data_IF_905895379108
#
_entry.id   IF_905895379108
#
_cell.length_a   1.000
_cell.length_b   1.000
_cell.length_c   1.000
_cell.angle_alpha   90.00
_cell.angle_beta   90.00
_cell.angle_gamma   90.00
#
_symmetry.space_group_name_H-M   'P 1'
#
loop_
_entity.id
_entity.type
_entity.pdbx_description
1 polymer ?
#
# COMPACT_ATOMS: atom_id res chain seq x y z
N UNK A 1 8.92 -30.94 0.40
CA UNK A 1 8.54 -29.66 -0.80
C UNK A 1 7.14 -29.55 -0.41
N UNK A 2 6.10 -28.71 -0.75
CA UNK A 2 4.62 -28.59 -0.79
C UNK A 2 4.29 -28.34 -2.34
N UNK A 3 3.66 -28.55 -2.53
CA UNK A 3 3.16 -28.48 -3.98
C UNK A 3 1.76 -27.65 -3.74
N UNK A 4 1.83 -26.45 -4.79
CA UNK A 4 0.51 -25.31 -4.41
C UNK A 4 -0.57 -25.98 -4.68
N UNK A 5 -1.66 -26.15 -4.49
CA UNK A 5 -2.83 -26.99 -4.94
C UNK A 5 -3.51 -26.19 -6.12
N UNK A 6 -3.70 -24.80 -6.31
CA UNK A 6 -3.81 -23.93 -6.78
C UNK A 6 -3.34 -23.92 -8.25
N UNK A 7 -2.00 -23.90 -8.10
CA UNK A 7 -1.02 -23.56 -9.62
C UNK A 7 0.03 -24.63 -9.67
N UNK A 8 0.03 -25.82 -9.08
CA UNK A 8 0.76 -26.64 -9.26
C UNK A 8 2.61 -26.90 -9.26
N UNK A 9 2.83 -25.46 -8.50
CA UNK A 9 4.10 -24.70 -7.87
C UNK A 9 4.56 -25.65 -7.05
N UNK A 10 6.01 -25.79 -6.55
CA UNK A 10 6.32 -26.24 -5.50
C UNK A 10 7.71 -25.27 -5.01
N UNK A 11 6.85 -25.43 -3.44
CA UNK A 11 7.68 -24.37 -2.37
C UNK A 11 8.25 -24.97 -1.32
N UNK A 12 9.07 -24.53 -1.06
CA UNK A 12 9.60 -25.17 0.64
C UNK A 12 8.53 -25.42 1.19
N UNK A 13 8.45 -26.93 2.50
CA UNK A 13 7.70 -27.26 3.34
C UNK A 13 7.34 -25.85 4.44
N UNK A 14 8.34 -24.68 4.60
CA UNK A 14 7.74 -23.90 5.51
C UNK A 14 7.02 -22.80 4.79
N UNK A 15 6.63 -22.92 3.81
CA UNK A 15 6.57 -21.90 3.31
C UNK A 15 4.72 -21.73 3.37
N UNK A 16 4.19 -20.59 3.99
CA UNK A 16 2.72 -20.28 4.20
C UNK A 16 1.55 -19.96 3.30
N UNK A 17 2.79 -19.57 2.31
CA UNK A 17 1.76 -18.57 0.87
C UNK A 17 3.05 -19.07 -0.38
N UNK A 18 1.81 -19.42 -1.57
CA UNK A 18 3.02 -19.35 -3.03
C UNK A 18 3.69 -18.62 -3.56
N UNK A 19 4.96 -18.98 -3.55
CA UNK A 19 5.68 -17.75 -4.40
C UNK A 19 4.97 -17.47 -5.89
N UNK A 20 4.01 -18.03 -6.36
CA UNK A 20 3.60 -17.82 -8.00
C UNK A 20 2.19 -17.13 -7.79
N UNK A 21 1.31 -17.84 -7.34
CA UNK A 21 0.01 -17.30 -7.06
C UNK A 21 -0.43 -16.99 -5.75
N UNK A 22 0.15 -16.89 -4.54
CA UNK A 22 0.39 -15.88 -3.21
C UNK A 22 -0.70 -16.65 -2.80
N UNK A 23 -1.53 -17.52 -2.75
CA UNK A 23 -2.55 -18.36 -2.55
C UNK A 23 -2.07 -19.16 -1.37
N UNK A 24 -2.72 -19.21 -0.25
CA UNK A 24 -1.86 -19.47 1.13
C UNK A 24 -1.97 -21.17 1.29
N UNK A 25 -0.91 -21.64 1.72
CA UNK A 25 -0.69 -23.16 1.75
C UNK A 25 -1.94 -23.75 3.00
N UNK A 26 -3.05 -24.10 2.79
CA UNK A 26 -4.01 -24.22 4.11
C UNK A 26 -3.46 -25.54 4.95
N UNK A 27 -2.29 -26.00 5.42
CA UNK A 27 -2.10 -26.41 6.53
C UNK A 27 -0.80 -25.87 7.14
N UNK A 28 -1.16 -24.74 8.08
CA UNK A 28 -0.48 -24.63 9.28
C UNK A 28 -1.11 -25.71 10.07
N UNK A 29 -0.10 -26.71 10.48
CA UNK A 29 -0.58 -27.61 11.50
C UNK A 29 -0.04 -27.09 12.87
N UNK A 30 -0.86 -26.46 13.29
CA UNK A 30 -0.13 -25.81 14.69
C UNK A 30 -0.34 -26.61 15.67
N UNK A 31 1.06 -27.11 15.62
CA UNK A 31 1.47 -28.19 16.91
C UNK A 31 0.38 -27.39 18.31
N UNK A 32 -0.93 -28.49 18.51
CA UNK A 32 -1.23 -27.25 19.64
C UNK A 32 -0.91 -27.67 20.99
N UNK A 33 -0.25 -26.92 21.91
CA UNK A 33 -0.32 -27.43 23.58
C UNK A 33 -1.50 -27.40 23.77
N UNK A 34 -2.01 -28.36 24.13
CA UNK A 34 -2.86 -28.65 25.26
C UNK A 34 -3.08 -27.84 26.45
N UNK A 35 -4.32 -27.17 26.48
CA UNK A 35 -4.77 -27.18 27.79
C UNK A 35 -6.24 -26.41 27.84
N UNK A 36 -7.45 -26.80 28.17
CA UNK A 36 -8.33 -26.29 29.34
C UNK A 36 -9.77 -26.24 27.96
N UNK A 37 -10.57 -26.51 28.46
CA UNK A 37 -12.13 -26.77 27.61
C UNK A 37 -12.89 -25.31 27.44
N UNK A 38 -13.80 -25.44 26.70
CA UNK A 38 -14.36 -24.17 25.98
C UNK A 38 -15.50 -23.72 26.76
N UNK A 39 -16.16 -22.07 26.68
CA UNK A 39 -17.32 -21.75 26.76
C UNK A 39 -17.40 -21.74 25.17
N UNK A 40 -18.37 -22.10 25.10
CA UNK A 40 -19.52 -21.92 23.54
C UNK A 40 -19.16 -20.65 22.64
N UNK A 41 -18.34 -20.85 21.95
CA UNK A 41 -18.42 -19.45 20.73
C UNK A 41 -19.45 -19.62 20.15
N UNK A 42 -20.55 -18.83 19.61
CA UNK A 42 -21.33 -18.82 18.59
C UNK A 42 -20.86 -19.29 17.51
N UNK A 43 -21.77 -20.23 17.02
CA UNK A 43 -21.79 -20.99 15.49
C UNK A 43 -21.56 -19.88 14.87
N UNK A 44 -20.64 -19.43 13.56
CA UNK A 44 -20.56 -18.63 12.51
C UNK A 44 -21.19 -19.26 11.41
N UNK A 45 -22.33 -19.19 11.39
CA UNK A 45 -23.42 -19.64 10.17
C UNK A 45 -22.74 -19.15 9.07
N UNK A 46 -21.84 -19.68 8.03
CA UNK A 46 -21.50 -19.26 6.72
C UNK A 46 -22.26 -18.73 5.80
N UNK A 47 -22.83 -17.53 5.56
CA UNK A 47 -24.28 -17.31 5.41
C UNK A 47 -23.49 -17.77 3.55
N UNK A 48 -23.82 -18.48 2.61
CA UNK A 48 -23.91 -18.63 1.52
C UNK A 48 -24.80 -17.49 0.57
N UNK A 49 -24.14 -16.78 -0.35
CA UNK A 49 -24.80 -16.18 -1.41
C UNK A 49 -24.86 -14.26 -0.80
N UNK A 50 -23.71 -13.84 -0.31
CA UNK A 50 -23.77 -12.73 -0.57
C UNK A 50 -24.30 -11.45 -0.29
N UNK A 51 -25.05 -12.14 0.91
CA UNK A 51 -26.01 -11.16 1.80
C UNK A 51 -25.35 -11.10 3.08
N UNK A 52 -25.11 -9.67 2.91
CA UNK A 52 -24.10 -9.28 4.32
C UNK A 52 -25.05 -9.19 5.44
N UNK A 53 -24.40 -10.21 6.63
CA UNK A 53 -25.47 -10.68 7.46
C UNK A 53 -25.82 -9.23 8.41
N UNK A 54 -27.13 -9.41 8.64
CA UNK A 54 -27.93 -8.07 9.09
C UNK A 54 -27.53 -7.12 10.05
N UNK A 55 -26.69 -8.12 10.86
CA UNK A 55 -25.74 -7.34 12.15
C UNK A 55 -24.86 -6.11 11.33
N UNK A 56 -24.16 -6.45 10.43
CA UNK A 56 -23.14 -5.46 9.72
C UNK A 56 -24.05 -3.98 8.81
N UNK A 57 -25.48 -4.72 8.74
CA UNK A 57 -26.39 -3.27 7.98
C UNK A 57 -26.35 -2.02 9.83
N UNK A 58 -26.73 -2.89 10.78
CA UNK A 58 -26.81 -2.15 11.84
C UNK A 58 -25.51 -1.41 12.21
N UNK A 59 -24.28 -1.97 12.17
CA UNK A 59 -22.87 -1.42 12.46
C UNK A 59 -22.73 -0.68 11.02
N UNK A 60 -23.31 -0.41 10.31
CA UNK A 60 -23.37 0.88 8.79
C UNK A 60 -24.18 1.42 9.49
N UNK A 61 -23.99 2.19 11.02
CA UNK A 61 -24.17 3.62 11.24
C UNK A 61 -24.10 4.30 10.84
N UNK A 62 -24.36 4.64 9.33
CA UNK A 62 -23.80 6.00 8.21
C UNK A 62 -23.70 7.08 9.07
N UNK A 63 -22.40 7.12 9.82
CA UNK A 63 -22.38 7.91 11.15
C UNK A 63 -22.41 9.65 10.99
N UNK A 64 -23.40 9.93 10.91
CA UNK A 64 -23.49 11.87 10.93
C UNK A 64 -22.28 12.15 10.13
N UNK A 65 -21.89 12.17 8.71
CA UNK A 65 -20.92 12.31 8.26
C UNK A 65 -21.52 14.09 7.97
N UNK A 66 -20.58 14.85 9.02
CA UNK A 66 -21.12 16.50 9.26
C UNK A 66 -21.37 17.01 7.67
N UNK A 67 -22.42 17.70 7.34
CA UNK A 67 -22.49 18.34 6.44
C UNK A 67 -21.47 19.29 5.84
N UNK A 68 -20.41 18.76 5.58
CA UNK A 68 -19.07 19.54 5.01
C UNK A 68 -19.53 21.02 4.70
N UNK A 69 -19.65 22.25 5.27
CA UNK A 69 -19.99 23.43 4.35
C UNK A 69 -18.79 23.89 3.56
N UNK A 70 -19.69 24.10 2.21
CA UNK A 70 -18.70 24.27 0.80
C UNK A 70 -18.14 25.38 1.06
N UNK A 71 -17.05 25.82 1.65
CA UNK A 71 -15.98 26.74 1.81
C UNK A 71 -14.98 25.66 2.14
N UNK A 72 -15.14 24.70 2.72
CA UNK A 72 -14.22 23.88 2.96
C UNK A 72 -13.84 23.39 2.02
N UNK A 73 -14.30 22.71 1.07
CA UNK A 73 -14.23 22.36 0.15
C UNK A 73 -13.63 23.22 -1.00
N UNK A 74 -13.43 24.37 -1.45
CA UNK A 74 -12.92 25.12 -1.95
C UNK A 74 -11.39 25.42 -1.17
N UNK A 75 -11.32 25.45 0.00
CA UNK A 75 -10.32 25.17 0.86
C UNK A 75 -9.45 24.15 0.80
N UNK A 76 -9.69 23.22 0.47
CA UNK A 76 -9.00 21.89 0.17
C UNK A 76 -8.49 22.30 -0.97
N UNK A 77 -9.37 22.39 -2.25
CA UNK A 77 -8.68 22.70 -3.36
C UNK A 77 -7.68 24.10 -3.45
N UNK A 78 -7.79 25.30 -3.13
CA UNK A 78 -7.11 26.04 -2.64
C UNK A 78 -5.66 25.68 -2.40
N UNK A 79 -5.48 24.72 -0.93
CA UNK A 79 -4.08 23.94 -0.85
C UNK A 79 -3.46 23.44 -1.66
N UNK A 80 -4.07 22.34 -1.55
CA UNK A 80 -3.62 21.25 -3.25
C UNK A 80 -3.06 21.95 -4.29
N UNK A 81 -3.97 23.18 -4.56
CA UNK A 81 -3.57 23.90 -5.80
C UNK A 81 -1.93 24.92 -5.45
N UNK A 82 -2.00 25.17 -4.34
CA UNK A 82 -0.73 25.82 -3.60
C UNK A 82 0.52 24.94 -3.64
N UNK A 83 0.27 23.83 -2.82
CA UNK A 83 1.22 22.88 -2.93
C UNK A 83 1.62 22.50 -4.44
N UNK A 84 1.01 21.82 -5.02
CA UNK A 84 1.07 21.47 -6.36
C UNK A 84 2.36 22.49 -7.38
N UNK A 85 1.91 23.80 -7.11
CA UNK A 85 2.29 25.04 -7.48
C UNK A 85 3.90 25.09 -7.38
N UNK A 86 3.56 24.92 -5.94
CA UNK A 86 4.99 25.12 -4.99
C UNK A 86 5.94 23.63 -5.46
N UNK A 87 5.62 22.13 -5.35
CA UNK A 87 6.33 21.21 -6.25
C UNK A 87 6.93 21.49 -7.74
N UNK A 88 5.64 21.79 -8.46
CA UNK A 88 5.87 22.32 -9.58
C UNK A 88 7.46 23.41 -9.80
N UNK A 89 7.11 24.32 -9.22
CA UNK A 89 8.44 25.87 -8.86
C UNK A 89 9.87 25.27 -8.28
N UNK A 90 9.87 24.27 -7.29
CA UNK A 90 10.53 23.22 -6.50
C UNK A 90 11.48 22.52 -7.79
N UNK A 91 10.45 21.83 -8.38
CA UNK A 91 10.94 20.92 -9.34
C UNK A 91 11.91 21.60 -10.68
N UNK A 92 11.23 22.96 -11.18
CA UNK A 92 11.77 23.45 -12.18
C UNK A 92 13.48 24.27 -12.18
N UNK A 93 12.95 24.74 -10.65
CA UNK A 93 14.17 25.34 -10.09
C UNK A 93 15.52 24.24 -10.14
N UNK A 94 15.04 22.83 -9.46
CA UNK A 94 16.09 21.87 -9.16
C UNK A 94 16.93 21.28 -10.76
N UNK A 95 15.95 21.12 -11.57
CA UNK A 95 16.41 21.02 -13.08
C UNK A 95 17.14 21.97 -13.24
N UNK A 96 17.19 23.02 -13.44
CA UNK A 96 17.91 24.32 -14.33
C UNK A 96 18.95 24.47 -13.10
N UNK A 97 19.07 24.10 -11.85
CA UNK A 97 20.77 23.49 -10.85
C UNK A 97 20.98 22.56 -11.71
N UNK A 98 20.46 21.20 -12.33
CA UNK A 98 21.20 20.66 -12.52
C UNK A 98 21.88 20.88 -13.77
N UNK A 99 21.15 21.14 -15.12
CA UNK A 99 21.70 21.41 -16.25
C UNK A 99 22.96 22.76 -15.74
N UNK A 100 23.35 23.36 -14.89
CA UNK A 100 24.36 24.45 -14.99
C UNK A 100 25.16 23.27 -14.02
N UNK A 101 25.06 22.41 -13.01
CA UNK A 101 26.08 21.44 -12.70
C UNK A 101 26.52 20.99 -13.75
N UNK A 102 25.63 20.23 -14.64
CA UNK A 102 26.38 19.30 -15.67
C UNK A 102 27.05 20.48 -16.79
N UNK A 103 26.71 22.14 -17.39
CA UNK A 103 27.83 22.28 -17.92
C UNK A 103 28.58 23.35 -17.32
N UNK A 104 28.58 23.30 -16.15
CA UNK A 104 29.96 23.60 -15.01
C UNK A 104 30.99 22.42 -15.42
N UNK A 105 30.55 21.22 -15.35
CA UNK A 105 31.52 20.36 -15.04
C UNK A 105 31.79 19.69 -16.62
N UNK A 106 31.23 20.21 -17.89
CA UNK A 106 31.16 19.91 -19.17
C UNK A 106 32.73 20.81 -19.47
N UNK A 107 32.11 22.56 -19.10
CA UNK A 107 33.12 23.52 -19.03
C UNK A 107 34.60 23.16 -18.63
N UNK A 108 34.92 22.40 -17.49
CA UNK A 108 36.03 22.45 -16.52
C UNK A 108 36.68 20.67 -17.50
N UNK A 109 35.70 20.43 -18.26
CA UNK A 109 36.55 19.17 -19.00
C UNK A 109 37.02 19.50 -20.45
N UNK A 110 37.00 20.60 -20.90
CA UNK A 110 37.14 21.25 -21.78
C UNK A 110 38.07 22.46 -21.72
N UNK A 111 38.21 22.88 -20.65
CA UNK A 111 39.60 23.99 -19.98
C UNK A 111 40.81 23.08 -20.58
N UNK A 112 41.66 24.33 -21.26
CA UNK A 112 43.08 23.67 -21.72
C UNK A 112 43.89 23.75 -20.52
N UNK A 113 44.28 22.21 -20.17
CA UNK A 113 45.70 22.13 -19.04
C UNK A 113 46.79 23.29 -19.13
N UNK A 114 46.58 24.39 -18.77
CA UNK A 114 47.42 25.33 -18.95
C UNK A 114 48.41 25.26 -17.36
N UNK A 115 48.70 23.88 -17.84
CA UNK A 115 50.13 23.82 -16.35
C UNK A 115 51.15 22.62 -17.31
N UNK A 116 52.05 23.31 -17.84
CA UNK A 116 53.45 23.00 -17.90
C UNK A 116 54.27 22.86 -19.62
#
# INVERSE_FOLDING_TARGET
MVKCPACGFESPDSAQWCDFCKEPFRKASKKEPSIQPPPEKPKIEAVPNGQIPPHFLDMDTGGNIPVLPSWVRYAAWAVLGAWLIAMITLFTTYMAKQDALENAAAARRHAPSRAR
#
